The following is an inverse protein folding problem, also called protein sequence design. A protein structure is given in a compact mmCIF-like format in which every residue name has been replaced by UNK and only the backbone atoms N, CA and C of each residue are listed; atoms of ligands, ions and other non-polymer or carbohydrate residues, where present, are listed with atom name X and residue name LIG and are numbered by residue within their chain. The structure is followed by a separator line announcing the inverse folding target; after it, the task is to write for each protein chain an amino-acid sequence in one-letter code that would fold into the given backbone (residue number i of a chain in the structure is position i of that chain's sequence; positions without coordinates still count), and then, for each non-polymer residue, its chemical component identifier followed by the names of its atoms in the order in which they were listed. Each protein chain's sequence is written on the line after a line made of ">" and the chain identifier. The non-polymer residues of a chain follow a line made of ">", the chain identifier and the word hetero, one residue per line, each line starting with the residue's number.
data_IF_720160655846
#
_entry.id   IF_720160655846
#
_cell.length_a   1.000
_cell.length_b   1.000
_cell.length_c   1.000
_cell.angle_alpha   90.00
_cell.angle_beta   90.00
_cell.angle_gamma   90.00
#
_symmetry.space_group_name_H-M   'P 1'
#
loop_
_entity.id
_entity.type
_entity.pdbx_description
1 polymer ?
#
# COMPACT_ATOMS: atom_id res chain seq x y z
N UNK A 1 77.98 -18.04 13.50
CA UNK A 1 78.20 -17.09 12.46
C UNK A 1 77.57 -17.92 11.16
N UNK A 2 76.56 -17.85 10.68
CA UNK A 2 75.67 -16.53 10.33
C UNK A 2 73.98 -17.66 9.79
N UNK A 3 72.74 -16.95 10.18
CA UNK A 3 71.90 -15.92 10.20
C UNK A 3 71.22 -16.14 8.35
N UNK A 4 69.74 -17.01 9.07
CA UNK A 4 68.70 -16.49 7.52
C UNK A 4 68.16 -14.79 8.00
N UNK A 5 68.00 -15.04 6.71
CA UNK A 5 66.64 -14.13 7.23
C UNK A 5 65.38 -14.98 5.99
N UNK A 6 64.09 -14.55 6.41
CA UNK A 6 62.90 -14.89 5.93
C UNK A 6 62.10 -13.59 5.68
N UNK A 7 61.86 -13.18 4.50
CA UNK A 7 61.14 -12.15 4.11
C UNK A 7 60.01 -12.20 4.12
N UNK A 8 59.48 -11.55 4.90
CA UNK A 8 57.35 -11.02 5.91
C UNK A 8 57.42 -10.18 4.73
N UNK A 9 55.78 -10.82 4.09
CA UNK A 9 55.25 -9.72 3.42
C UNK A 9 53.96 -9.55 4.10
N UNK A 10 53.90 -7.67 4.39
CA UNK A 10 53.30 -7.50 5.32
C UNK A 10 51.60 -7.35 4.32
N UNK A 11 50.80 -7.95 4.23
CA UNK A 11 49.49 -7.72 3.26
C UNK A 11 48.53 -6.53 4.07
N UNK A 12 48.63 -5.19 4.23
CA UNK A 12 47.77 -4.20 4.34
C UNK A 12 46.24 -4.67 4.13
N UNK A 13 45.73 -4.83 4.92
CA UNK A 13 44.51 -4.73 5.18
C UNK A 13 43.63 -3.66 5.38
N UNK A 14 43.20 -3.41 3.44
CA UNK A 14 42.60 -1.88 3.47
C UNK A 14 40.91 -2.67 4.26
N UNK A 15 40.58 -2.08 5.27
CA UNK A 15 38.91 -1.78 5.85
C UNK A 15 38.32 -0.75 4.96
N UNK A 16 37.45 -1.26 3.84
CA UNK A 16 36.74 -0.59 2.95
C UNK A 16 35.09 -0.27 4.62
N UNK A 17 35.20 0.87 4.82
CA UNK A 17 34.29 1.44 5.10
C UNK A 17 32.68 1.30 3.97
N UNK A 18 31.97 0.44 3.54
CA UNK A 18 31.34 0.94 2.29
C UNK A 18 29.90 1.72 3.18
N UNK A 19 29.84 2.87 3.21
CA UNK A 19 28.53 3.91 3.64
C UNK A 19 27.56 2.77 3.04
N UNK A 20 26.88 2.28 3.24
CA UNK A 20 25.19 1.98 2.65
C UNK A 20 24.58 3.17 2.35
N UNK A 21 24.43 4.23 1.73
CA UNK A 21 23.64 5.21 0.63
C UNK A 21 21.87 4.73 1.02
N UNK A 22 20.99 4.42 1.99
CA UNK A 22 19.41 4.00 1.63
C UNK A 22 19.35 4.94 0.70
N UNK A 23 18.91 4.63 -0.60
CA UNK A 23 18.09 5.13 -1.54
C UNK A 23 16.76 5.18 -0.59
N UNK A 24 15.72 6.07 -0.64
CA UNK A 24 14.49 6.68 -0.05
C UNK A 24 13.57 5.90 -1.27
N UNK A 25 12.76 5.05 -0.88
CA UNK A 25 11.35 4.31 -1.27
C UNK A 25 10.86 3.11 -1.30
N UNK A 26 11.80 2.32 -0.63
CA UNK A 26 11.40 0.64 -0.79
C UNK A 26 11.96 0.18 0.43
N UNK A 27 11.13 -0.40 1.50
CA UNK A 27 11.36 -0.94 2.76
C UNK A 27 11.90 -2.65 2.14
N UNK A 28 12.97 -2.89 2.53
CA UNK A 28 13.69 -4.29 2.00
C UNK A 28 13.30 -4.66 3.35
N UNK A 29 13.03 -4.13 4.69
CA UNK A 29 12.79 -5.02 5.54
C UNK A 29 11.53 -4.66 6.35
N UNK A 30 11.30 -5.40 7.50
CA UNK A 30 10.22 -4.89 8.79
C UNK A 30 10.14 -3.88 9.22
N UNK A 31 9.01 -2.76 9.05
CA UNK A 31 8.86 -1.80 10.34
C UNK A 31 9.32 -1.87 11.89
N UNK A 32 9.59 -0.98 12.31
CA UNK A 32 10.30 -0.83 13.87
C UNK A 32 8.85 -0.70 14.16
N UNK A 33 8.50 -0.94 15.67
CA UNK A 33 7.55 -0.68 16.67
C UNK A 33 7.34 1.15 16.08
N UNK A 34 8.00 1.76 16.50
CA UNK A 34 8.31 3.25 16.69
C UNK A 34 7.72 3.70 15.39
N UNK A 35 8.27 3.23 14.00
CA UNK A 35 7.82 3.51 12.85
C UNK A 35 6.40 3.37 12.38
N UNK A 36 5.70 1.79 13.64
CA UNK A 36 4.35 1.56 12.76
C UNK A 36 3.46 2.30 14.04
N UNK A 37 3.90 2.91 15.07
CA UNK A 37 3.32 3.82 15.84
C UNK A 37 3.17 5.40 15.36
N UNK A 38 4.10 5.50 14.82
CA UNK A 38 4.50 6.95 14.12
C UNK A 38 3.71 7.21 12.38
N UNK A 39 3.39 6.18 11.99
CA UNK A 39 2.74 5.91 10.79
C UNK A 39 1.26 5.88 11.14
N UNK A 40 0.58 5.56 12.45
CA UNK A 40 -0.93 5.64 12.99
C UNK A 40 -1.24 6.76 13.33
N UNK A 41 0.20 8.09 13.46
CA UNK A 41 0.12 9.45 14.36
C UNK A 41 -0.42 10.07 13.03
N UNK A 42 -1.63 11.16 13.83
CA UNK A 42 -1.47 12.11 13.12
C UNK A 42 -0.16 13.14 13.41
N UNK A 43 -0.52 14.28 11.48
CA UNK A 43 0.50 14.92 11.28
C UNK A 43 1.15 15.10 10.19
N UNK A 44 1.91 15.69 10.28
CA UNK A 44 3.08 15.74 8.74
C UNK A 44 4.33 15.87 9.05
N UNK A 45 4.68 15.19 9.95
CA UNK A 45 6.16 15.51 10.31
C UNK A 45 7.09 14.59 9.61
N UNK A 46 8.12 14.96 8.78
CA UNK A 46 9.17 14.27 8.20
C UNK A 46 9.12 12.46 8.91
N UNK A 47 9.60 12.00 10.16
CA UNK A 47 9.48 10.85 10.20
C UNK A 47 7.68 10.04 10.30
N UNK A 48 6.61 10.57 10.51
CA UNK A 48 5.59 9.72 10.10
C UNK A 48 5.33 9.82 8.46
N UNK A 49 6.23 10.77 7.97
CA UNK A 49 5.61 10.22 6.57
C UNK A 49 6.54 9.32 5.87
N UNK A 50 7.96 9.57 6.64
CA UNK A 50 8.51 8.07 6.27
C UNK A 50 8.13 6.92 6.57
N UNK A 51 7.97 7.13 7.86
CA UNK A 51 7.32 6.01 8.51
C UNK A 51 6.09 5.13 7.98
N UNK A 52 5.33 5.96 6.98
CA UNK A 52 3.82 5.66 6.02
C UNK A 52 4.16 5.09 5.03
N UNK A 53 5.47 5.44 4.26
CA UNK A 53 6.40 5.01 3.44
C UNK A 53 6.49 3.52 3.84
N UNK A 54 7.35 3.74 4.72
CA UNK A 54 7.83 2.50 5.02
C UNK A 54 6.91 0.88 5.29
N UNK A 55 5.88 1.56 6.22
CA UNK A 55 4.29 0.74 6.27
C UNK A 55 3.91 0.24 4.95
N UNK A 56 4.11 1.12 4.44
CA UNK A 56 3.49 0.97 2.62
C UNK A 56 3.87 -0.44 1.98
N UNK A 57 5.19 0.10 1.89
CA UNK A 57 5.72 -0.44 1.03
C UNK A 57 6.32 -1.93 1.44
N UNK A 58 6.15 -2.00 2.82
CA UNK A 58 6.36 -3.13 3.15
C UNK A 58 5.03 -4.17 3.64
N UNK A 59 4.09 -3.58 3.12
CA UNK A 59 3.04 -4.12 3.57
C UNK A 59 2.60 -4.82 1.72
N UNK A 60 2.96 -4.45 1.35
CA UNK A 60 2.76 -4.96 -0.17
C UNK A 60 4.37 -5.97 -0.77
N UNK A 61 5.72 -5.42 -0.31
CA UNK A 61 6.23 -6.39 -0.68
C UNK A 61 6.37 -7.82 0.16
N UNK A 62 5.41 -7.85 1.79
CA UNK A 62 5.45 -8.78 2.12
C UNK A 62 4.31 -9.97 1.50
N UNK A 63 3.41 -9.21 1.15
CA UNK A 63 2.26 -9.95 0.35
C UNK A 63 2.09 -10.34 -1.01
N UNK A 64 1.41 -11.20 -1.52
CA UNK A 64 1.10 -11.22 -2.90
C UNK A 64 0.98 -10.10 -4.45
N UNK A 65 0.54 -8.98 -3.73
CA UNK A 65 0.44 -7.86 -3.92
C UNK A 65 1.83 -7.16 -4.95
N UNK A 66 2.90 -7.52 -3.86
CA UNK A 66 3.92 -7.21 -4.65
C UNK A 66 4.70 -6.01 -4.63
N UNK A 67 5.75 -5.22 -4.62
CA UNK A 67 6.59 -4.24 -4.72
C UNK A 67 6.31 -3.71 -6.52
N UNK A 68 6.22 -4.28 -7.35
CA UNK A 68 5.81 -3.56 -8.84
C UNK A 68 4.41 -3.38 -8.45
N UNK A 69 3.00 -3.52 -8.16
CA UNK A 69 2.25 -3.01 -7.82
C UNK A 69 2.57 -1.38 -6.90
N UNK A 70 2.86 -1.70 -5.48
CA UNK A 70 3.11 -0.52 -5.26
C UNK A 70 3.33 0.68 -5.70
N UNK A 71 4.49 0.87 -6.61
CA UNK A 71 4.64 1.80 -7.73
C UNK A 71 4.15 2.20 -8.03
N UNK A 72 2.57 1.89 -8.28
CA UNK A 72 1.05 2.31 -8.83
C UNK A 72 0.31 2.92 -8.03
N UNK A 73 -0.06 1.91 -6.97
CA UNK A 73 -0.80 2.19 -6.19
C UNK A 73 -0.51 3.00 -4.39
N UNK A 74 0.59 3.10 -4.74
CA UNK A 74 1.41 4.53 -3.84
C UNK A 74 0.81 5.82 -4.16
N UNK A 75 0.64 6.26 -5.47
CA UNK A 75 -0.14 7.37 -6.28
C UNK A 75 -0.95 7.79 -5.23
N UNK A 76 -1.85 6.49 -5.26
CA UNK A 76 -3.00 6.82 -4.89
C UNK A 76 -3.35 6.99 -3.01
N UNK A 77 -2.28 7.14 -2.34
CA UNK A 77 -1.73 7.05 -1.34
C UNK A 77 -1.93 8.15 -0.80
N UNK A 78 -2.23 9.08 0.08
CA UNK A 78 -2.49 10.27 0.91
C UNK A 78 -1.06 10.37 1.88
N UNK A 79 -0.08 10.12 2.09
CA UNK A 79 0.96 9.81 2.98
C UNK A 79 1.06 11.34 4.14
N UNK A 80 0.18 11.98 3.71
CA UNK A 80 0.04 13.28 4.62
C UNK A 80 -0.95 12.61 5.46
N UNK A 81 -2.03 11.76 5.71
CA UNK A 81 -2.65 11.02 6.59
C UNK A 81 -2.10 10.11 7.20
N UNK A 82 -2.64 9.42 8.69
CA UNK A 82 -2.50 8.46 8.83
C UNK A 82 -2.53 7.15 7.80
N UNK A 83 -1.87 5.84 8.32
CA UNK A 83 -2.07 4.80 7.54
C UNK A 83 -1.77 3.59 8.65
N UNK A 84 -2.22 2.15 8.62
CA UNK A 84 -2.43 1.48 9.33
C UNK A 84 -2.24 0.11 8.31
N UNK A 85 -1.50 -1.05 9.23
CA UNK A 85 -2.03 -2.52 8.74
C UNK A 85 -3.19 -2.82 9.94
N UNK A 86 -4.07 -3.50 9.32
CA UNK A 86 -5.51 -4.07 10.26
C UNK A 86 -5.69 -5.24 9.75
N UNK A 87 -6.25 -5.91 11.36
CA UNK A 87 -6.66 -7.10 10.66
C UNK A 87 -8.77 -7.46 10.81
N UNK A 88 -8.21 -7.82 9.36
CA UNK A 88 -9.87 -8.02 8.92
C UNK A 88 -10.36 -9.30 9.49
N UNK A 89 -11.32 -8.58 10.46
CA UNK A 89 -12.51 -9.94 10.77
C UNK A 89 -13.61 -10.72 9.70
N UNK A 90 -13.74 -11.70 9.40
CA UNK A 90 -14.35 -12.60 8.55
C UNK A 90 -15.86 -12.12 9.24
N UNK A 91 -16.35 -11.85 7.56
CA UNK A 91 -17.87 -11.36 7.33
C UNK A 91 -18.04 -9.69 7.91
N UNK A 92 -16.79 -8.76 7.92
CA UNK A 92 -16.85 -7.50 7.76
C UNK A 92 -17.40 -7.32 6.06
N UNK A 93 -18.16 -6.83 6.55
CA UNK A 93 -18.68 -5.68 5.25
C UNK A 93 -18.55 -4.40 5.07
N UNK A 94 -17.50 -4.05 4.00
CA UNK A 94 -17.08 -3.09 3.27
C UNK A 94 -18.09 -2.89 1.79
N UNK A 95 -17.31 -1.80 1.32
CA UNK A 95 -18.14 -1.22 -0.02
C UNK A 95 -16.93 -1.69 -0.93
N UNK A 96 -17.36 -1.52 -2.62
CA UNK A 96 -16.28 -1.25 -3.57
C UNK A 96 -17.14 -0.89 -5.15
N UNK A 97 -17.09 0.13 -5.92
CA UNK A 97 -17.63 0.72 -6.83
C UNK A 97 -16.56 0.12 -8.00
N UNK A 98 -17.14 -1.44 -8.31
CA UNK A 98 -16.90 -2.38 -9.38
C UNK A 98 -17.71 -2.45 -10.75
N UNK A 99 -16.95 -2.26 -11.54
CA UNK A 99 -17.27 -2.31 -13.23
C UNK A 99 -18.35 -2.58 -13.72
N UNK A 100 -19.59 -2.11 -14.09
CA UNK A 100 -20.32 -2.94 -14.64
C UNK A 100 -20.51 -3.26 -16.16
N UNK A 101 -21.56 -4.08 -16.35
CA UNK A 101 -21.20 -4.72 -17.88
C UNK A 101 -20.65 -6.37 -18.37
N UNK A 102 -20.35 -6.38 -16.76
CA UNK A 102 -19.68 -8.07 -17.16
C UNK A 102 -20.76 -9.25 -16.79
N UNK A 103 -20.79 -9.72 -16.66
CA UNK A 103 -21.63 -11.56 -16.68
C UNK A 103 -21.79 -11.75 -15.19
N UNK A 104 -20.98 -11.20 -14.72
CA UNK A 104 -20.56 -11.57 -12.95
C UNK A 104 -19.42 -10.08 -11.93
N UNK A 105 -19.83 -10.09 -10.89
CA UNK A 105 -19.44 -9.33 -10.10
C UNK A 105 -17.90 -9.62 -10.19
N UNK A 106 -17.06 -8.49 -10.23
CA UNK A 106 -15.75 -8.75 -10.02
C UNK A 106 -15.18 -7.57 -9.06
N UNK A 107 -14.66 -8.10 -7.93
CA UNK A 107 -13.73 -7.15 -6.90
C UNK A 107 -12.51 -7.01 -7.53
N UNK A 108 -12.22 -5.81 -7.02
CA UNK A 108 -10.68 -5.95 -7.05
C UNK A 108 -10.39 -5.62 -5.31
N UNK A 109 -8.81 -4.88 -5.59
CA UNK A 109 -8.01 -5.03 -4.11
C UNK A 109 -8.48 -3.70 -3.05
N UNK A 110 -9.15 -3.09 -3.55
CA UNK A 110 -9.23 -1.96 -3.36
C UNK A 110 -10.66 -1.48 -2.52
N UNK A 111 -11.07 -1.26 -0.95
CA UNK A 111 -12.68 -1.32 -0.57
C UNK A 111 -12.47 -0.28 0.37
N UNK A 112 -13.79 0.52 0.49
CA UNK A 112 -14.28 1.91 1.42
C UNK A 112 -14.95 0.67 2.17
N UNK A 113 -14.40 1.09 3.93
CA UNK A 113 -14.86 0.82 5.10
C UNK A 113 -16.32 1.75 5.28
N UNK A 114 -16.53 2.87 4.68
CA UNK A 114 -17.57 3.81 4.50
C UNK A 114 -18.48 3.55 3.79
N UNK A 115 -19.64 3.50 3.69
CA UNK A 115 -20.90 3.22 3.23
C UNK A 115 -21.06 4.82 2.25
N UNK A 116 -20.86 5.82 2.74
CA UNK A 116 -20.78 7.08 2.30
C UNK A 116 -19.92 7.36 0.84
N UNK A 117 -18.79 6.71 0.97
CA UNK A 117 -17.57 6.93 0.47
C UNK A 117 -18.09 7.24 -1.21
N UNK A 118 -17.97 8.57 -1.60
CA UNK A 118 -17.83 8.78 -3.57
C UNK A 118 -16.74 8.16 -4.20
N UNK A 119 -16.35 7.81 -5.26
CA UNK A 119 -15.52 7.58 -6.31
C UNK A 119 -15.01 8.39 -6.23
N UNK A 120 -15.19 9.57 -6.47
CA UNK A 120 -14.31 11.25 -6.31
C UNK A 120 -13.62 11.36 -5.22
N UNK A 121 -14.02 10.98 -3.88
CA UNK A 121 -13.41 11.21 -3.13
C UNK A 121 -12.10 9.56 -2.69
N UNK A 122 -12.56 8.51 -3.04
CA UNK A 122 -12.00 7.53 -3.23
C UNK A 122 -10.75 7.44 -4.66
N UNK A 123 -10.30 8.41 -5.30
CA UNK A 123 -10.11 8.78 -6.20
C UNK A 123 -9.72 7.64 -7.40
N UNK A 124 -11.12 7.73 -7.79
CA UNK A 124 -11.29 6.89 -9.07
C UNK A 124 -12.82 7.69 -9.65
N UNK A 125 -12.66 7.45 -11.09
CA UNK A 125 -13.87 7.81 -11.85
C UNK A 125 -15.17 6.58 -11.46
N UNK A 126 -16.06 7.31 -11.64
CA UNK A 126 -17.62 6.83 -11.00
C UNK A 126 -18.23 5.62 -11.98
N UNK A 127 -17.90 6.41 -13.36
CA UNK A 127 -18.12 6.50 -15.02
C UNK A 127 -18.29 4.62 -14.88
N UNK A 128 -19.26 4.09 -15.50
CA UNK A 128 -19.37 2.79 -15.49
C UNK A 128 -19.00 2.09 -14.38
N UNK A 129 -19.36 2.44 -12.78
CA UNK A 129 -19.32 1.76 -12.02
C UNK A 129 -20.49 1.65 -11.30
N UNK A 130 -20.84 0.13 -10.54
CA UNK A 130 -21.80 0.57 -9.54
C UNK A 130 -20.96 0.60 -8.13
N UNK A 131 -21.87 0.61 -6.86
CA UNK A 131 -21.16 0.28 -5.68
C UNK A 131 -22.17 -0.71 -4.88
N UNK A 132 -21.06 -1.79 -4.91
CA UNK A 132 -21.20 -3.44 -4.15
C UNK A 132 -20.89 -3.59 -2.50
N UNK A 133 -21.83 -4.00 -2.28
CA UNK A 133 -21.16 -4.95 -0.59
C UNK A 133 -20.41 -6.09 -0.60
N UNK A 134 -19.39 -5.75 -0.13
CA UNK A 134 -18.39 -6.94 -0.36
C UNK A 134 -18.43 -7.41 1.22
N UNK A 135 -18.32 -8.93 1.26
CA UNK A 135 -18.24 -9.44 2.56
C UNK A 135 -16.70 -10.43 2.46
N UNK A 136 -16.29 -9.62 3.59
CA UNK A 136 -14.72 -9.86 3.22
C UNK A 136 -14.57 -11.49 4.26
N UNK A 137 -13.77 -11.81 4.05
CA UNK A 137 -12.73 -13.63 5.05
C UNK A 137 -12.11 -12.61 5.81
N UNK A 138 -11.21 -13.41 6.78
CA UNK A 138 -10.40 -12.75 7.99
C UNK A 138 -9.01 -12.90 6.90
N UNK A 139 -8.40 -11.47 7.27
CA UNK A 139 -7.27 -11.21 6.48
C UNK A 139 -6.42 -10.23 7.21
N UNK A 140 -5.32 -9.58 6.33
CA UNK A 140 -5.31 -8.45 7.14
C UNK A 140 -5.42 -7.35 5.58
N UNK A 141 -5.30 -6.05 5.81
CA UNK A 141 -5.62 -5.12 5.27
C UNK A 141 -4.27 -3.58 5.17
N UNK A 142 -4.11 -3.00 4.92
CA UNK A 142 -3.57 -1.20 4.60
C UNK A 142 -4.65 -0.34 4.20
N UNK A 143 -5.22 0.31 6.02
CA UNK A 143 -6.06 1.18 5.87
C UNK A 143 -5.22 2.46 5.68
N UNK A 144 -5.82 3.55 4.81
CA UNK A 144 -5.22 4.51 4.35
C UNK A 144 -6.42 5.58 3.83
N UNK A 145 -5.86 6.68 3.52
CA UNK A 145 -6.54 7.63 2.70
C UNK A 145 -6.45 7.87 1.39
N UNK A 146 -7.61 8.38 0.38
CA UNK A 146 -7.38 7.91 -1.36
C UNK A 146 -6.89 9.54 -1.11
N UNK A 147 -5.45 9.58 -1.99
CA UNK A 147 -4.74 10.76 -2.69
C UNK A 147 -5.75 11.81 -3.51
N UNK A 148 -6.01 12.62 -3.70
CA UNK A 148 -6.21 13.60 -4.63
C UNK A 148 -5.23 13.69 -5.89
N UNK A 149 -6.02 12.89 -6.98
CA UNK A 149 -5.35 12.17 -8.26
C UNK A 149 -5.71 12.44 -9.30
N UNK A 150 -5.50 12.28 -10.71
CA UNK A 150 -5.98 11.85 -12.00
C UNK A 150 -6.27 10.58 -12.35
N UNK A 151 -7.38 10.10 -12.55
CA UNK A 151 -7.83 9.16 -12.88
C UNK A 151 -8.50 9.27 -14.31
N UNK A 152 -6.93 8.43 -15.08
CA UNK A 152 -6.73 8.08 -16.59
C UNK A 152 -6.85 6.83 -16.94
N UNK A 153 -7.39 5.97 -16.48
CA UNK A 153 -7.29 4.29 -16.41
C UNK A 153 -9.04 3.63 -16.33
N UNK A 154 -9.72 4.17 -15.65
CA UNK A 154 -10.86 4.03 -15.64
C UNK A 154 -11.54 4.01 -17.02
N UNK A 155 -11.89 5.23 -17.63
CA UNK A 155 -12.29 5.68 -19.05
C UNK A 155 -11.24 5.62 -20.01
N UNK A 156 -10.88 4.45 -20.69
CA UNK A 156 -9.91 4.82 -22.16
C UNK A 156 -10.05 6.36 -22.75
N UNK A 157 -9.31 7.31 -22.90
CA UNK A 157 -9.08 8.60 -23.75
C UNK A 157 -9.82 9.63 -22.43
N UNK A 158 -9.91 9.28 -21.23
CA UNK A 158 -10.79 10.49 -20.03
C UNK A 158 -9.79 10.58 -19.01
N UNK A 159 -9.46 11.62 -18.86
CA UNK A 159 -9.18 11.57 -17.41
C UNK A 159 -9.98 12.77 -16.74
N UNK A 160 -10.16 12.23 -15.48
CA UNK A 160 -10.72 12.92 -14.42
C UNK A 160 -9.99 13.31 -13.02
N UNK A 161 -9.84 14.47 -12.43
CA UNK A 161 -8.78 14.69 -11.22
C UNK A 161 -10.16 14.67 -10.32
N UNK A 162 -9.73 13.46 -9.55
CA UNK A 162 -10.64 13.18 -8.19
C UNK A 162 -9.78 13.92 -6.95
N UNK A 163 -10.62 14.06 -6.00
CA UNK A 163 -10.52 15.09 -4.74
C UNK A 163 -9.91 13.95 -3.65
N UNK A 164 -10.05 12.90 -4.06
CA UNK A 164 -9.00 12.15 -2.90
C UNK A 164 -10.07 11.81 -1.45
N UNK A 165 -9.42 11.78 0.06
CA UNK A 165 -10.06 11.86 1.13
C UNK A 165 -10.42 10.91 2.23
N UNK A 166 -11.33 9.86 1.24
CA UNK A 166 -12.07 8.81 1.92
C UNK A 166 -11.18 7.84 2.27
N UNK A 167 -11.74 7.06 3.46
CA UNK A 167 -10.82 5.97 3.95
C UNK A 167 -11.08 4.88 2.94
N UNK A 168 -9.95 4.22 2.89
CA UNK A 168 -10.08 3.02 1.69
C UNK A 168 -8.69 1.84 2.75
N UNK A 169 -9.31 1.08 2.18
CA UNK A 169 -8.26 -0.55 2.54
C UNK A 169 -7.98 -1.09 1.24
N UNK A 170 -6.96 -1.43 1.04
CA UNK A 170 -6.41 -2.40 0.32
C UNK A 170 -5.88 -3.55 1.13
N UNK A 171 -6.83 -5.16 0.30
CA UNK A 171 -6.23 -6.56 0.88
C UNK A 171 -5.67 -7.02 -0.18
N UNK A 172 -4.67 -8.14 0.30
CA UNK A 172 -4.04 -8.80 -0.49
C UNK A 172 -4.98 -9.91 -1.12
N UNK A 173 -4.27 -10.09 -2.69
CA UNK A 173 -5.08 -10.89 -3.52
C UNK A 173 -5.63 -12.48 -3.16
N UNK A 174 -5.20 -13.01 -1.80
CA UNK A 174 -5.33 -14.39 -0.64
C UNK A 174 -6.57 -13.54 -0.18
N UNK A 175 -7.02 -12.37 0.37
CA UNK A 175 -7.72 -12.01 1.10
C UNK A 175 -8.88 -12.06 0.05
N UNK A 176 -8.87 -10.94 -0.91
CA UNK A 176 -9.75 -10.67 -2.36
C UNK A 176 -10.32 -11.75 -2.69
N UNK A 177 -9.50 -12.92 -2.74
CA UNK A 177 -10.52 -14.00 -3.53
C UNK A 177 -11.53 -14.82 -2.93
N UNK A 178 -11.13 -14.63 -1.38
CA UNK A 178 -12.35 -15.08 -0.29
C UNK A 178 -13.41 -14.10 -0.32
N UNK A 179 -13.63 -12.87 -0.80
CA UNK A 179 -14.55 -12.14 -1.16
C UNK A 179 -15.84 -12.24 -1.82
N UNK A 180 -17.20 -11.61 -1.19
CA UNK A 180 -18.18 -12.43 -1.87
C UNK A 180 -19.73 -10.94 -1.77
N UNK A 181 -20.26 -11.26 -2.64
CA UNK A 181 -20.99 -10.05 -2.84
C UNK A 181 -22.09 -10.33 -2.06
N UNK A 182 -22.24 -8.91 -0.91
CA UNK A 182 -23.75 -8.59 -0.11
C UNK A 182 -24.68 -8.40 -0.64
N UNK A 183 -24.46 -7.91 -1.77
CA UNK A 183 -25.73 -7.43 -2.92
C UNK A 183 -25.24 -5.62 -3.17
N UNK A 184 -26.27 -5.32 -4.33
CA UNK A 184 -25.95 -3.64 -4.33
C UNK A 184 -25.92 -2.66 -3.30
N UNK A 185 -25.69 -1.97 -3.45
CA UNK A 185 -26.01 -0.77 -2.46
C UNK A 185 -27.13 -0.02 -3.20
N UNK A 186 -28.14 0.42 -2.65
CA UNK A 186 -29.53 0.68 -2.92
C UNK A 186 -29.60 2.50 -2.48
#
# INVERSE_FOLDING_TARGET
>A
MYSLPRIFKAATLALGLALVSALPGHAQTAPTAEQVVAAKSAGTGADQLNARVVVASYFYSSTDLTSARYADDSKGIDFSKPLEVIDVAAGTTWYQYVRTGYDSIRFGNFFSPVVTATPDCLGISGTGRAEYKAVLPAGQGLKSVAAPIVDSWTTPGTSVQTKGGCAQVVVPNTVKAGVTSGGLVQ
#
